data_IF_988809204362
#
_entry.id   IF_988809204362
#
_cell.length_a   1.000
_cell.length_b   1.000
_cell.length_c   1.000
_cell.angle_alpha   90.00
_cell.angle_beta   90.00
_cell.angle_gamma   90.00
#
_symmetry.space_group_name_H-M   'P 1'
#
loop_
_entity.id
_entity.type
_entity.pdbx_description
1 polymer ?
#
# COMPACT_ATOMS: atom_id res chain seq x y z
N UNK A 1 -42.12 42.34 -34.28
CA UNK A 1 -42.90 44.04 -34.42
C UNK A 1 -43.99 44.20 -33.89
N UNK A 2 -44.64 44.68 -32.86
CA UNK A 2 -45.90 44.95 -32.49
C UNK A 2 -46.72 44.35 -31.46
N UNK A 3 -46.63 44.37 -30.29
CA UNK A 3 -47.31 45.21 -29.25
C UNK A 3 -48.76 44.17 -28.62
N UNK A 4 -48.48 43.64 -28.21
CA UNK A 4 -49.28 43.80 -26.45
C UNK A 4 -50.21 44.75 -26.48
N UNK A 5 -51.35 44.06 -25.54
CA UNK A 5 -52.49 44.68 -24.74
C UNK A 5 -52.79 43.16 -23.81
N UNK A 6 -52.65 43.87 -22.57
CA UNK A 6 -53.29 43.16 -21.07
C UNK A 6 -54.84 43.82 -21.29
N UNK A 7 -55.53 42.97 -20.69
CA UNK A 7 -56.62 43.36 -19.48
C UNK A 7 -56.87 42.46 -18.42
N UNK A 8 -57.64 42.93 -17.52
CA UNK A 8 -57.94 42.29 -15.99
C UNK A 8 -59.42 42.08 -16.34
N UNK A 9 -60.13 40.95 -15.44
CA UNK A 9 -60.63 40.75 -14.90
C UNK A 9 -61.44 39.71 -13.64
N UNK A 10 -61.28 40.83 -12.39
CA UNK A 10 -61.20 39.33 -11.05
C UNK A 10 -62.69 39.06 -10.67
N UNK A 11 -62.68 38.05 -9.88
CA UNK A 11 -63.99 38.17 -8.80
C UNK A 11 -64.50 36.21 -9.02
N UNK A 12 -65.10 35.37 -8.58
CA UNK A 12 -65.17 35.79 -6.62
C UNK A 12 -64.92 34.39 -6.20
N UNK A 13 -64.15 34.14 -5.23
CA UNK A 13 -64.40 34.08 -3.75
C UNK A 13 -65.53 32.57 -3.57
N UNK A 14 -64.93 31.64 -2.94
CA UNK A 14 -65.99 31.18 -2.10
C UNK A 14 -64.51 30.10 -1.05
N UNK A 15 -64.77 30.33 0.18
CA UNK A 15 -63.69 29.04 1.01
C UNK A 15 -64.94 27.89 1.32
N UNK A 16 -64.67 27.25 1.87
CA UNK A 16 -64.40 25.80 2.54
C UNK A 16 -63.22 25.35 2.66
N UNK A 17 -62.66 25.15 3.57
CA UNK A 17 -62.95 24.28 4.93
C UNK A 17 -62.89 22.69 4.98
N UNK A 18 -62.05 22.45 5.75
CA UNK A 18 -62.01 20.98 6.03
C UNK A 18 -60.45 20.30 5.58
N UNK A 19 -59.44 19.88 5.66
CA UNK A 19 -59.01 19.28 6.96
C UNK A 19 -58.53 18.19 6.63
N UNK A 20 -57.20 17.43 7.79
CA UNK A 20 -56.27 16.10 7.17
C UNK A 20 -55.22 15.92 6.50
N UNK A 21 -53.91 16.13 6.91
CA UNK A 21 -53.41 15.31 7.40
C UNK A 21 -53.07 13.95 6.29
N UNK A 22 -52.00 14.20 5.28
CA UNK A 22 -51.59 12.50 5.01
C UNK A 22 -49.84 13.12 4.26
N UNK A 23 -49.24 13.22 5.56
CA UNK A 23 -47.55 13.06 5.20
C UNK A 23 -47.71 11.22 4.76
N UNK A 24 -47.06 11.14 3.62
CA UNK A 24 -46.66 10.29 2.97
C UNK A 24 -45.05 10.91 2.25
N UNK A 25 -44.18 10.87 3.45
CA UNK A 25 -43.15 11.17 3.36
C UNK A 25 -42.48 9.83 2.86
N UNK A 26 -42.31 9.58 1.40
CA UNK A 26 -41.59 8.46 0.53
C UNK A 26 -40.24 8.86 0.97
N UNK A 27 -39.75 8.07 1.76
CA UNK A 27 -37.94 8.61 2.06
C UNK A 27 -37.58 7.48 1.13
N UNK A 28 -36.91 7.79 -0.23
CA UNK A 28 -35.92 7.27 -0.91
C UNK A 28 -34.81 7.23 -0.50
N UNK A 29 -34.62 6.18 0.82
CA UNK A 29 -32.98 5.64 0.64
C UNK A 29 -32.03 6.09 -0.68
N UNK A 30 -31.67 7.29 -0.46
CA UNK A 30 -30.52 7.15 -1.73
C UNK A 30 -29.47 6.87 -0.59
N UNK A 31 -29.04 5.38 -0.64
CA UNK A 31 -27.59 4.54 -0.07
C UNK A 31 -26.72 5.90 -0.52
N UNK A 32 -26.75 6.61 1.08
CA UNK A 32 -25.69 7.27 1.09
C UNK A 32 -23.92 6.85 0.75
N UNK A 33 -23.79 6.80 -0.57
CA UNK A 33 -22.15 6.37 -0.82
C UNK A 33 -21.18 6.60 0.57
N UNK A 34 -20.73 6.08 0.85
CA UNK A 34 -19.10 6.51 1.87
C UNK A 34 -18.89 7.17 1.08
N UNK A 35 -18.26 8.78 1.25
CA UNK A 35 -17.19 9.35 1.03
C UNK A 35 -16.20 8.92 0.69
N UNK A 36 -15.65 8.76 -0.45
CA UNK A 36 -14.20 8.11 -0.80
C UNK A 36 -13.29 8.49 0.57
N UNK A 37 -12.97 7.41 1.04
CA UNK A 37 -12.38 7.19 2.42
C UNK A 37 -10.91 8.02 2.60
N UNK A 38 -10.76 9.26 3.28
CA UNK A 38 -8.85 9.73 2.67
C UNK A 38 -8.01 8.35 2.71
N UNK A 39 -7.25 8.37 1.48
CA UNK A 39 -6.63 7.61 0.89
C UNK A 39 -5.61 7.05 2.49
N UNK A 40 -5.59 5.50 3.12
CA UNK A 40 -5.42 5.44 3.88
C UNK A 40 -3.20 6.13 4.02
N UNK A 41 -3.39 6.90 5.05
CA UNK A 41 -1.86 7.66 5.85
C UNK A 41 -0.86 6.62 4.98
N UNK A 42 0.53 6.99 3.99
CA UNK A 42 1.33 6.77 3.67
C UNK A 42 1.84 5.28 4.34
N UNK A 43 1.94 5.68 5.89
CA UNK A 43 2.71 4.30 6.88
C UNK A 43 1.57 3.42 7.04
N UNK A 44 -0.18 3.59 6.92
CA UNK A 44 -0.63 2.69 6.62
C UNK A 44 -0.45 1.60 5.51
N UNK A 45 -0.30 1.73 4.69
CA UNK A 45 0.03 1.46 3.49
C UNK A 45 0.74 0.08 3.24
N UNK A 46 1.87 0.80 3.90
CA UNK A 46 3.51 0.12 3.83
C UNK A 46 2.84 -0.86 5.35
N UNK A 47 2.44 -0.59 6.48
CA UNK A 47 2.66 -1.33 7.36
C UNK A 47 1.30 -2.71 7.40
N UNK A 48 0.12 -2.22 6.54
CA UNK A 48 -0.47 -3.34 5.83
C UNK A 48 -0.01 -4.33 4.96
N UNK A 49 0.81 -3.67 4.27
CA UNK A 49 1.67 -4.56 3.37
C UNK A 49 2.67 -5.28 3.91
N UNK A 50 3.06 -5.16 5.02
CA UNK A 50 4.21 -5.89 6.12
C UNK A 50 3.76 -7.07 6.67
N UNK A 51 2.49 -7.04 6.84
CA UNK A 51 1.41 -8.36 7.23
C UNK A 51 1.71 -9.31 6.65
N UNK A 52 2.06 -9.55 5.37
CA UNK A 52 2.34 -10.38 4.09
C UNK A 52 3.62 -11.61 4.92
N UNK A 53 4.29 -10.86 5.51
CA UNK A 53 5.24 -11.53 6.24
C UNK A 53 5.57 -11.51 7.93
N UNK A 54 4.83 -11.03 8.33
CA UNK A 54 4.79 -10.81 10.09
C UNK A 54 3.42 -11.08 10.30
N UNK A 55 2.59 -11.28 9.82
CA UNK A 55 0.94 -11.70 10.20
C UNK A 55 0.97 -12.84 10.55
N UNK A 56 0.89 -13.45 11.79
CA UNK A 56 0.65 -15.02 12.04
C UNK A 56 -0.45 -15.80 10.76
N UNK A 57 -1.65 -14.76 11.19
CA UNK A 57 -2.77 -15.16 10.49
C UNK A 57 -2.92 -15.44 8.84
N UNK A 58 -2.26 -14.54 8.07
CA UNK A 58 -1.78 -13.94 6.94
C UNK A 58 -1.51 -15.36 6.58
N UNK A 59 -2.63 -16.21 5.08
CA UNK A 59 -2.36 -17.01 4.56
C UNK A 59 -1.26 -16.66 3.78
N UNK A 60 0.18 -17.80 4.29
CA UNK A 60 1.30 -17.78 3.23
C UNK A 60 1.30 -18.09 1.81
N UNK A 61 0.71 -19.14 1.32
CA UNK A 61 0.11 -19.24 -0.11
C UNK A 61 -1.36 -19.39 -0.94
N UNK A 62 -1.66 -20.25 -1.95
CA UNK A 62 -2.94 -20.12 -2.59
C UNK A 62 -3.68 -21.12 -1.56
N UNK A 63 -3.21 -22.16 -0.82
CA UNK A 63 -3.08 -23.12 -0.85
C UNK A 63 -4.01 -23.00 0.85
N UNK A 64 -3.32 -22.09 1.41
CA UNK A 64 -3.85 -21.65 3.09
C UNK A 64 -5.20 -20.76 2.92
N UNK A 65 -4.89 -19.64 1.61
CA UNK A 65 -5.67 -18.60 1.30
C UNK A 65 -7.38 -19.54 1.08
N UNK A 66 -7.32 -21.18 -0.01
CA UNK A 66 -8.46 -22.07 0.09
C UNK A 66 -8.72 -22.16 1.34
N UNK A 67 -8.46 -22.90 2.26
CA UNK A 67 -8.58 -23.30 3.49
C UNK A 67 -8.98 -22.37 4.36
N UNK A 68 -8.65 -21.20 4.55
CA UNK A 68 -9.47 -19.87 5.24
C UNK A 68 -10.64 -19.79 4.52
N UNK A 69 -10.82 -19.73 3.33
CA UNK A 69 -12.11 -19.67 2.23
C UNK A 69 -13.15 -20.64 2.76
N UNK A 70 -13.05 -21.82 2.93
CA UNK A 70 -13.71 -22.81 3.43
C UNK A 70 -14.17 -23.08 4.80
N UNK A 71 -13.07 -22.54 5.81
CA UNK A 71 -13.43 -21.97 7.29
C UNK A 71 -14.40 -20.99 7.01
N UNK A 72 -14.18 -20.10 6.32
CA UNK A 72 -14.86 -18.95 6.71
C UNK A 72 -14.28 -18.32 7.68
N UNK A 73 -12.69 -18.23 7.89
CA UNK A 73 -11.89 -17.96 8.63
C UNK A 73 -11.76 -16.15 8.13
N UNK A 74 -12.56 -15.29 9.19
CA UNK A 74 -12.85 -13.99 9.07
C UNK A 74 -11.26 -13.12 9.35
N UNK A 75 -10.57 -13.59 9.98
CA UNK A 75 -9.31 -13.10 10.63
C UNK A 75 -8.37 -13.05 9.27
N UNK A 76 -8.06 -14.30 8.84
CA UNK A 76 -7.28 -14.74 7.86
C UNK A 76 -7.87 -13.50 5.90
N UNK A 77 -8.68 -14.02 6.19
CA UNK A 77 -9.45 -13.63 5.13
C UNK A 77 -9.09 -11.73 4.90
N UNK A 78 -9.96 -11.24 6.08
CA UNK A 78 -9.01 -9.94 5.96
C UNK A 78 -7.97 -9.25 5.98
N UNK A 79 -6.82 -10.26 6.75
CA UNK A 79 -5.45 -9.90 6.50
C UNK A 79 -5.49 -9.58 5.18
N UNK A 80 -5.94 -10.73 4.67
CA UNK A 80 -5.38 -10.43 2.98
C UNK A 80 -5.79 -9.98 2.15
N UNK A 81 -7.12 -9.48 2.23
CA UNK A 81 -7.83 -8.34 1.82
C UNK A 81 -7.00 -7.18 1.99
N UNK A 82 -6.50 -7.00 3.10
CA UNK A 82 -5.61 -5.56 3.48
C UNK A 82 -4.12 -5.70 2.35
N UNK A 83 -3.76 -7.09 2.50
CA UNK A 83 -2.08 -6.91 1.62
C UNK A 83 -2.42 -6.43 0.72
N UNK A 84 -3.42 -7.37 0.11
CA UNK A 84 -3.84 -7.03 -1.24
C UNK A 84 -4.14 -6.19 -1.78
N UNK A 85 -5.01 -4.74 -1.16
CA UNK A 85 -4.92 -3.74 -1.21
C UNK A 85 -3.95 -2.66 -0.96
N UNK A 86 -2.92 -3.34 -0.31
CA UNK A 86 -2.03 -1.78 0.28
C UNK A 86 -1.02 -2.45 -1.35
N UNK A 87 -0.68 -3.54 -1.36
CA UNK A 87 -0.14 -4.00 -3.01
C UNK A 87 -0.51 -2.93 -3.97
N UNK A 88 -1.71 -3.22 -4.11
CA UNK A 88 -2.15 -2.35 -4.95
C UNK A 88 -1.92 -0.92 -5.05
N UNK A 89 -1.85 -0.36 -4.17
CA UNK A 89 -1.59 1.07 -3.97
C UNK A 89 -0.49 1.49 -3.76
N UNK A 90 0.75 0.69 -3.56
CA UNK A 90 2.01 0.69 -3.30
C UNK A 90 2.45 0.65 -5.33
N UNK A 91 1.89 -0.55 -6.20
CA UNK A 91 2.09 -0.68 -7.12
C UNK A 91 2.16 0.24 -8.27
N UNK A 92 0.41 0.84 -7.55
CA UNK A 92 -0.03 2.42 -8.36
C UNK A 92 0.98 3.26 -8.27
N UNK A 93 1.71 3.87 -7.50
CA UNK A 93 2.38 4.60 -7.25
C UNK A 93 4.34 4.31 -7.34
N UNK A 94 4.82 3.63 -8.25
CA UNK A 94 5.71 2.67 -8.55
C UNK A 94 6.27 3.87 -9.91
N UNK A 95 6.81 4.83 -9.34
CA UNK A 95 7.15 6.33 -10.06
C UNK A 95 8.75 6.60 -9.22
N UNK A 96 9.13 7.44 -10.62
CA UNK A 96 10.46 8.34 -9.41
C UNK A 96 9.73 9.10 -8.62
N UNK A 97 8.51 9.79 -8.45
CA UNK A 97 8.28 10.56 -7.16
C UNK A 97 7.59 9.48 -5.91
N UNK A 98 6.85 8.15 -6.42
CA UNK A 98 6.33 7.52 -5.68
C UNK A 98 7.77 6.66 -4.63
N UNK A 99 8.87 6.56 -5.52
CA UNK A 99 10.60 6.23 -4.49
C UNK A 99 11.11 7.07 -3.95
N UNK A 100 10.46 8.71 -4.41
CA UNK A 100 11.13 9.48 -3.07
C UNK A 100 10.01 9.54 -1.86
N UNK A 101 8.71 9.04 -2.30
CA UNK A 101 7.97 9.27 -1.18
C UNK A 101 8.28 7.86 0.06
N UNK A 102 8.53 7.21 -0.77
CA UNK A 102 9.17 5.43 -0.53
C UNK A 102 9.99 5.93 0.89
N UNK A 103 11.39 6.35 0.24
CA UNK A 103 12.75 6.80 0.91
C UNK A 103 12.07 7.69 2.08
N UNK A 104 11.42 8.70 1.65
CA UNK A 104 11.13 9.58 3.01
C UNK A 104 10.47 9.04 4.13
N UNK A 105 9.65 7.71 4.07
CA UNK A 105 9.29 7.23 4.53
C UNK A 105 9.78 6.07 5.51
N UNK A 106 10.92 5.76 4.54
CA UNK A 106 11.68 4.83 5.17
C UNK A 106 12.82 5.65 6.38
N UNK A 107 13.27 6.90 6.14
CA UNK A 107 13.78 7.79 6.83
C UNK A 107 13.08 8.06 7.98
N UNK A 108 11.78 8.46 7.95
CA UNK A 108 11.19 8.45 9.12
C UNK A 108 10.71 7.52 10.39
N UNK A 109 10.21 6.22 9.08
CA UNK A 109 9.66 5.06 10.21
C UNK A 109 11.00 4.22 10.90
N UNK A 110 11.76 4.00 10.41
CA UNK A 110 13.08 3.31 10.68
C UNK A 110 14.00 4.16 11.52
N UNK A 111 14.40 4.73 11.98
CA UNK A 111 14.99 5.55 12.74
C UNK A 111 14.25 5.28 14.35
N UNK A 112 13.46 4.55 14.11
CA UNK A 112 12.77 5.06 15.79
C UNK A 112 13.02 3.61 16.74
N UNK A 113 13.41 3.92 17.74
CA UNK A 113 13.30 2.79 18.57
C UNK A 113 11.88 2.72 19.16
N UNK A 114 10.73 2.01 18.45
CA UNK A 114 9.55 2.17 18.75
C UNK A 114 7.88 1.12 18.54
N UNK A 115 7.13 1.34 19.31
CA UNK A 115 6.47 0.16 19.23
C UNK A 115 6.07 -0.90 18.08
N UNK A 116 5.19 -1.64 17.90
CA UNK A 116 5.13 -2.69 16.23
C UNK A 116 4.76 -2.08 15.09
N UNK A 117 3.55 -1.30 15.57
CA UNK A 117 2.95 -0.25 14.10
C UNK A 117 4.03 0.83 13.51
N UNK A 118 5.07 1.12 14.27
CA UNK A 118 6.56 1.87 13.34
C UNK A 118 6.93 0.74 12.78
N UNK A 119 7.22 -0.09 13.13
CA UNK A 119 7.96 -1.32 13.44
C UNK A 119 7.81 -2.09 11.23
N UNK A 120 5.95 -2.49 11.25
CA UNK A 120 5.48 -2.65 9.88
C UNK A 120 5.48 -1.61 9.05
N UNK A 121 5.44 -0.13 9.35
CA UNK A 121 5.21 0.63 8.18
C UNK A 121 6.74 0.51 7.68
N UNK A 122 8.00 0.84 8.31
CA UNK A 122 9.75 -0.01 7.95
C UNK A 122 9.66 -0.88 7.02
N UNK A 123 9.41 -2.32 7.39
CA UNK A 123 9.72 -3.20 6.56
C UNK A 123 9.07 -3.24 6.08
N UNK A 124 7.39 -2.99 5.27
CA UNK A 124 6.36 -3.09 4.51
C UNK A 124 6.97 -1.93 3.24
N UNK A 125 7.98 -0.67 3.96
CA UNK A 125 8.42 0.23 2.90
C UNK A 125 9.93 -0.49 2.03
N UNK A 126 10.29 -1.36 2.91
CA UNK A 126 11.84 -1.42 2.29
C UNK A 126 11.13 -3.08 1.36
N UNK A 127 10.24 -3.66 1.82
CA UNK A 127 9.73 -4.71 0.97
C UNK A 127 8.98 -4.54 -0.52
N UNK A 128 8.66 -2.90 -0.28
CA UNK A 128 7.99 -2.33 -1.52
C UNK A 128 9.31 -2.07 -2.35
N UNK A 129 10.62 -1.83 -1.72
CA UNK A 129 12.02 -2.06 -2.99
C UNK A 129 12.00 -2.95 -4.47
N UNK A 130 11.01 -4.20 -3.62
CA UNK A 130 10.88 -5.37 -4.98
C UNK A 130 10.17 -4.89 -5.87
N UNK A 131 9.56 -3.75 -6.03
CA UNK A 131 8.57 -3.36 -7.19
C UNK A 131 9.53 -2.26 -8.05
N UNK A 132 10.35 -1.52 -7.52
CA UNK A 132 10.86 -0.84 -8.23
C UNK A 132 12.29 -0.54 -9.30
N UNK A 133 12.06 -1.62 -9.93
CA UNK A 133 12.80 -2.66 -10.89
C UNK A 133 13.21 -1.82 -12.32
N UNK A 134 12.30 -1.05 -12.93
CA UNK A 134 12.84 -0.41 -13.99
C UNK A 134 14.30 -0.28 -13.66
N UNK A 135 15.06 -0.39 -14.84
CA UNK A 135 16.48 0.46 -14.70
C UNK A 135 16.57 1.61 -14.35
N UNK A 136 16.08 2.63 -14.61
CA UNK A 136 16.04 4.00 -14.23
C UNK A 136 15.60 3.99 -12.96
N UNK A 137 14.53 3.68 -12.47
CA UNK A 137 14.33 2.97 -10.89
C UNK A 137 15.28 2.90 -9.93
N UNK A 138 15.48 1.54 -10.24
CA UNK A 138 16.77 0.91 -10.03
C UNK A 138 18.00 1.66 -9.70
N UNK A 139 18.35 2.61 -10.78
CA UNK A 139 20.27 3.58 -10.69
C UNK A 139 19.58 4.25 -9.61
N UNK A 140 18.14 5.09 -9.27
CA UNK A 140 17.85 5.89 -8.28
C UNK A 140 17.66 5.50 -7.10
N UNK A 141 17.65 4.25 -7.36
CA UNK A 141 16.90 3.99 -5.93
C UNK A 141 18.68 3.28 -5.25
N UNK A 142 19.71 2.68 -5.93
CA UNK A 142 20.59 3.06 -5.70
C UNK A 142 21.51 3.86 -5.18
N UNK A 143 21.41 4.99 -5.50
CA UNK A 143 22.06 6.38 -5.48
C UNK A 143 21.48 6.67 -4.00
N UNK A 144 20.09 6.52 -3.93
CA UNK A 144 19.36 7.37 -3.00
C UNK A 144 19.75 6.36 -1.45
N UNK A 145 19.95 4.90 -1.84
CA UNK A 145 20.57 3.81 -0.46
C UNK A 145 21.82 3.98 -0.28
N UNK A 146 22.78 4.81 -1.45
CA UNK A 146 24.44 5.14 -1.16
C UNK A 146 23.95 6.65 -0.23
N UNK A 147 23.57 7.50 -0.20
CA UNK A 147 23.06 8.24 0.58
C UNK A 147 22.58 8.34 2.08
N UNK A 148 22.18 7.02 2.51
CA UNK A 148 21.63 6.93 3.56
C UNK A 148 22.86 6.90 4.46
N UNK A 149 22.45 7.21 5.93
CA UNK A 149 23.37 7.29 7.04
C UNK A 149 23.69 5.73 7.37
N UNK A 150 24.97 5.52 7.83
CA UNK A 150 25.63 3.78 8.18
C UNK A 150 24.35 3.15 8.69
N UNK A 151 23.84 3.69 9.97
CA UNK A 151 22.96 3.27 10.76
C UNK A 151 21.58 2.90 10.23
N UNK A 152 21.05 3.73 9.05
CA UNK A 152 19.60 3.47 8.93
C UNK A 152 19.67 2.42 7.21
N UNK A 153 21.21 2.68 6.73
CA UNK A 153 21.61 1.77 5.67
C UNK A 153 21.83 0.01 6.52
N UNK A 154 22.49 -0.01 7.72
CA UNK A 154 22.41 -1.08 8.24
C UNK A 154 20.73 -1.86 8.69
N UNK A 155 20.52 -1.04 9.06
CA UNK A 155 18.72 -1.64 9.32
C UNK A 155 17.91 -1.82 7.97
N UNK A 156 17.88 -1.31 7.01
CA UNK A 156 17.41 -1.29 6.08
C UNK A 156 17.58 -3.09 5.18
N UNK A 157 19.25 -3.04 4.99
CA UNK A 157 19.58 -4.29 4.86
C UNK A 157 19.30 -5.95 5.57
N UNK A 158 19.29 -5.05 6.93
CA UNK A 158 19.15 -6.71 7.75
C UNK A 158 17.65 -6.51 7.82
N UNK A 159 16.77 -5.83 7.48
CA UNK A 159 15.37 -5.68 7.37
C UNK A 159 14.64 -6.87 6.62
N UNK A 160 15.24 -6.73 5.32
CA UNK A 160 14.45 -7.52 4.19
C UNK A 160 15.62 -7.72 3.40
N UNK A 161 16.25 -8.77 2.97
CA UNK A 161 17.18 -8.84 1.75
C UNK A 161 16.15 -9.52 0.71
N UNK A 162 15.33 -9.47 0.68
CA UNK A 162 14.99 -10.30 -0.42
C UNK A 162 14.48 -9.45 -1.68
N UNK A 163 14.21 -8.13 -1.71
CA UNK A 163 14.53 -7.17 -3.01
C UNK A 163 15.47 -6.95 -3.84
N UNK A 164 16.92 -7.33 -2.69
CA UNK A 164 17.87 -7.47 -3.76
C UNK A 164 18.22 -8.56 -4.64
N UNK A 165 17.84 -9.48 -4.77
CA UNK A 165 17.46 -10.84 -5.67
C UNK A 165 17.08 -10.27 -7.03
N UNK A 166 15.71 -8.95 -6.68
CA UNK A 166 15.40 -8.88 -7.80
C UNK A 166 15.26 -7.70 -8.22
N UNK A 167 17.07 -7.37 -8.02
CA UNK A 167 17.76 -5.87 -9.09
C UNK A 167 17.80 -6.42 -10.31
N UNK A 168 17.48 -5.56 -11.40
CA UNK A 168 17.88 -5.65 -12.53
C UNK A 168 19.41 -6.05 -13.33
N UNK A 169 19.97 -5.25 -12.48
CA UNK A 169 21.41 -4.97 -12.45
C UNK A 169 22.63 -5.62 -10.68
N UNK A 170 22.41 -6.76 -11.08
CA UNK A 170 22.86 -7.51 -9.89
C UNK A 170 24.23 -6.93 -9.51
N UNK A 171 25.15 -7.33 -10.52
CA UNK A 171 26.44 -6.87 -10.27
C UNK A 171 26.54 -5.33 -9.80
N UNK A 172 25.92 -3.96 -10.01
CA UNK A 172 26.14 -3.35 -10.00
C UNK A 172 25.73 -2.94 -8.83
N UNK A 173 24.85 -3.86 -7.92
CA UNK A 173 24.50 -3.92 -6.46
C UNK A 173 25.18 -4.55 -5.76
N UNK A 174 26.22 -5.67 -6.15
CA UNK A 174 27.17 -6.75 -5.58
C UNK A 174 28.66 -5.29 -5.59
N UNK A 175 28.96 -5.44 -6.54
CA UNK A 175 29.92 -4.37 -6.29
C UNK A 175 29.58 -3.16 -5.78
N UNK A 176 28.65 -2.56 -5.03
CA UNK A 176 28.31 -1.58 -3.73
C UNK A 176 28.47 -2.35 -2.63
N UNK A 177 27.86 -3.27 -2.35
CA UNK A 177 28.04 -4.43 -1.36
C UNK A 177 28.67 -4.75 -1.04
N UNK A 178 29.91 -5.04 -1.48
CA UNK A 178 31.42 -5.35 -1.51
C UNK A 178 31.79 -3.96 -0.59
N UNK A 179 31.36 -2.78 -0.73
CA UNK A 179 32.37 -1.63 -0.03
C UNK A 179 31.44 -0.94 1.03
N UNK A 180 30.31 -1.30 0.89
CA UNK A 180 29.51 -0.30 1.87
C UNK A 180 29.71 -1.04 3.11
N UNK A 181 29.57 0.65 4.09
CA UNK A 181 29.78 0.10 5.46
C UNK A 181 28.60 -0.05 6.09
N UNK A 182 28.40 -1.49 5.61
CA UNK A 182 26.75 -2.14 6.21
C UNK A 182 27.13 -2.58 7.98
N UNK A 183 26.32 -2.59 8.26
CA UNK A 183 26.56 -3.66 10.02
C UNK A 183 25.83 -4.77 9.68
N UNK A 184 26.67 -5.77 8.82
CA UNK A 184 25.82 -7.09 8.85
C UNK A 184 25.77 -7.90 9.72
N UNK A 185 24.44 -9.18 10.67
CA UNK A 185 24.54 -9.63 11.82
C UNK A 185 25.67 -10.38 12.00
N UNK A 186 26.24 -11.27 10.67
CA UNK A 186 27.18 -11.86 10.18
C UNK A 186 28.25 -12.06 9.10
N UNK A 187 29.60 -12.39 8.98
CA UNK A 187 29.69 -12.22 7.80
C UNK A 187 29.02 -12.95 6.77
N UNK A 188 28.83 -14.31 7.16
CA UNK A 188 27.90 -14.95 6.23
C UNK A 188 26.76 -14.50 5.94
N UNK A 189 26.17 -13.63 6.28
CA UNK A 189 24.72 -12.78 5.91
C UNK A 189 25.56 -11.70 4.44
N UNK A 190 26.19 -10.54 4.81
CA UNK A 190 26.89 -10.03 3.57
C UNK A 190 27.10 -11.06 2.02
N UNK A 191 27.62 -12.26 2.47
CA UNK A 191 27.77 -13.15 1.52
C UNK A 191 26.85 -13.57 1.19
N UNK A 192 25.86 -14.23 1.21
CA UNK A 192 24.55 -14.31 1.40
C UNK A 192 23.42 -13.54 0.26
N UNK A 193 23.82 -12.15 0.45
CA UNK A 193 23.23 -10.85 0.12
C UNK A 193 23.50 -10.88 -1.07
N UNK A 194 24.95 -11.15 -1.14
CA UNK A 194 25.59 -10.80 -2.60
C UNK A 194 25.30 -12.17 -3.36
N UNK A 195 25.30 -13.45 -3.04
CA UNK A 195 24.88 -14.27 -3.65
C UNK A 195 23.16 -14.17 -4.40
N UNK A 196 22.75 -13.74 -3.62
CA UNK A 196 20.95 -13.72 -3.50
C UNK A 196 21.22 -12.85 -4.80
N UNK A 197 21.80 -11.72 -5.31
CA UNK A 197 21.64 -10.73 -6.29
C UNK A 197 22.09 -11.54 -8.16
N UNK A 198 23.18 -12.69 -7.75
CA UNK A 198 23.14 -13.31 -8.91
C UNK A 198 22.34 -14.60 -8.88
N UNK A 199 22.19 -15.40 -7.60
CA UNK A 199 21.28 -16.62 -7.51
C UNK A 199 19.57 -16.27 -6.47
N UNK A 200 18.91 -15.62 -6.77
CA UNK A 200 17.74 -15.02 -6.56
C UNK A 200 16.81 -16.24 -5.70
N UNK A 201 16.63 -16.48 -4.43
CA UNK A 201 15.88 -17.48 -4.46
C UNK A 201 14.10 -17.10 -4.72
N UNK A 202 13.45 -18.38 -4.94
CA UNK A 202 12.34 -18.43 -5.49
C UNK A 202 11.64 -17.08 -5.00
N UNK A 203 10.84 -16.24 -5.91
CA UNK A 203 10.40 -14.94 -5.01
C UNK A 203 9.11 -15.24 -4.24
N UNK A 204 9.41 -14.45 -3.27
CA UNK A 204 7.98 -14.62 -1.76
C UNK A 204 6.78 -14.31 -2.19
N UNK A 205 6.03 -15.39 -2.15
CA UNK A 205 4.41 -15.12 -2.42
C UNK A 205 3.75 -14.60 -2.30
N UNK A 206 4.60 -13.62 -1.57
CA UNK A 206 3.36 -11.95 -1.14
C UNK A 206 3.74 -11.34 -2.16
N UNK A 207 4.56 -11.53 -3.19
CA UNK A 207 4.93 -10.39 -4.58
C UNK A 207 3.78 -10.70 -5.63
N UNK A 208 3.20 -12.31 -5.16
CA UNK A 208 2.71 -12.60 -6.44
C UNK A 208 1.40 -12.87 -6.35
N UNK A 209 0.80 -11.90 -5.51
CA UNK A 209 -0.87 -11.43 -5.29
C UNK A 209 -1.24 -10.59 -6.17
N UNK A 210 -2.63 -10.97 -6.20
CA UNK A 210 -3.69 -11.47 -6.03
C UNK A 210 -3.26 -12.80 -6.15
N UNK A 211 -3.19 -14.09 -5.60
CA UNK A 211 -3.16 -15.15 -6.30
C UNK A 211 -4.44 -15.09 -6.98
N UNK A 212 -3.96 -15.24 -8.82
CA UNK A 212 -5.09 -15.44 -9.42
C UNK A 212 -5.48 -17.30 -9.57
N UNK A 213 -6.53 -17.88 -9.74
CA UNK A 213 -7.20 -19.13 -9.81
C UNK A 213 -6.97 -19.90 -11.41
#
# INVERSE_FOLDING_TARGET
>A
MCYLIAFIRARRAQSLCGLLAGFVLAATQVGAAEPPSEPPALERIYADFALARHAKDFPPDRDALRRCQRAKDKTCLRLYRKVVSARQQILARVSAAGLRENLALIRQSCQQPEPPAKSFACSGAVMAWAYYREPALDAQLLVEVQALDDALRSHVFNEDDTWLGLRPTPQRWADYLQRAPIAWPTPEAKRIAIANLHTPPPPPTWLQLPWRD
#
